data_IF_488178720170
#
_entry.id   IF_488178720170
#
_cell.length_a   1.000
_cell.length_b   1.000
_cell.length_c   1.000
_cell.angle_alpha   90.00
_cell.angle_beta   90.00
_cell.angle_gamma   90.00
#
_symmetry.space_group_name_H-M   'P 1'
#
loop_
_entity.id
_entity.type
_entity.pdbx_description
1 polymer ?
#
# COMPACT_ATOMS: atom_id res chain seq x y z
N UNK A 1 53.85 6.35 14.89
CA UNK A 1 52.72 7.44 14.77
C UNK A 1 51.39 7.26 14.12
N UNK A 2 50.79 5.80 14.53
CA UNK A 2 49.54 5.30 13.72
C UNK A 2 48.39 6.28 13.81
N UNK A 3 47.87 6.97 12.31
CA UNK A 3 46.69 7.51 12.83
C UNK A 3 45.75 6.35 12.29
N UNK A 4 44.45 6.52 13.34
CA UNK A 4 43.19 5.59 13.47
C UNK A 4 42.50 6.10 12.96
N UNK A 5 41.90 5.64 11.60
CA UNK A 5 40.97 6.51 10.62
C UNK A 5 39.50 5.38 11.07
N UNK A 6 39.37 6.04 12.20
CA UNK A 6 37.41 5.70 12.54
C UNK A 6 36.85 6.37 11.54
N UNK A 7 36.76 5.53 10.41
CA UNK A 7 35.23 5.56 9.80
C UNK A 7 33.72 5.49 10.64
N UNK A 8 33.64 6.40 11.34
CA UNK A 8 31.98 6.33 11.90
C UNK A 8 31.34 5.67 10.54
N UNK A 9 30.61 4.81 9.58
CA UNK A 9 29.72 4.29 9.35
C UNK A 9 28.29 4.86 9.84
N UNK A 10 27.54 5.55 9.72
CA UNK A 10 26.45 5.66 10.00
C UNK A 10 25.77 4.85 9.14
N UNK A 11 25.62 3.23 8.65
CA UNK A 11 24.28 2.88 8.06
C UNK A 11 22.93 2.57 9.47
N UNK A 12 22.47 3.53 9.03
CA UNK A 12 21.31 3.61 9.37
C UNK A 12 20.20 2.75 9.24
N UNK A 13 20.28 1.71 9.97
CA UNK A 13 19.06 0.46 9.48
C UNK A 13 17.75 1.34 9.27
N UNK A 14 17.19 0.99 8.56
CA UNK A 14 15.25 0.80 8.97
C UNK A 14 14.99 0.00 9.92
N UNK A 15 15.05 0.63 10.68
CA UNK A 15 14.37 -0.21 12.35
C UNK A 15 12.98 0.34 11.94
N UNK A 16 11.92 -0.67 12.33
CA UNK A 16 10.60 -0.23 13.27
C UNK A 16 10.26 0.46 14.27
N UNK A 17 10.01 1.00 14.71
CA UNK A 17 9.50 0.68 15.96
C UNK A 17 9.14 0.39 16.95
N UNK A 18 8.67 0.11 17.89
CA UNK A 18 7.76 -1.40 18.82
C UNK A 18 6.48 -0.53 18.25
N UNK A 19 5.97 0.47 18.33
CA UNK A 19 4.41 0.96 18.38
C UNK A 19 4.64 0.88 16.53
N UNK A 20 5.30 1.09 15.84
CA UNK A 20 4.75 0.89 14.24
C UNK A 20 4.75 -0.46 13.82
N UNK A 21 5.96 -1.18 14.67
CA UNK A 21 5.42 -3.00 14.01
C UNK A 21 4.08 -3.84 14.79
N UNK A 22 3.62 -2.91 15.83
CA UNK A 22 2.59 -2.77 16.51
C UNK A 22 1.32 -2.67 15.81
N UNK A 23 1.32 -1.73 15.33
CA UNK A 23 0.41 -1.14 14.06
C UNK A 23 0.32 -1.74 12.82
N UNK A 24 1.49 -1.81 12.37
CA UNK A 24 1.82 -3.33 11.14
C UNK A 24 1.03 -3.99 11.19
N UNK A 25 1.21 -4.66 12.14
CA UNK A 25 0.19 -6.03 13.20
C UNK A 25 -1.17 -6.11 12.80
N UNK A 26 -1.56 -4.74 13.10
CA UNK A 26 -3.15 -4.68 13.06
C UNK A 26 -3.59 -4.47 12.02
N UNK A 27 -2.69 -3.66 10.62
CA UNK A 27 -3.13 -3.47 9.58
C UNK A 27 -3.15 -4.83 8.89
N UNK A 28 -1.78 -5.64 9.10
CA UNK A 28 -1.69 -6.97 8.65
C UNK A 28 -2.76 -8.50 8.53
N UNK A 29 -3.71 -7.60 9.85
CA UNK A 29 -5.04 -8.46 10.38
C UNK A 29 -6.06 -7.81 9.77
N UNK A 30 -6.12 -6.89 9.29
CA UNK A 30 -7.14 -6.19 8.60
C UNK A 30 -7.60 -6.94 7.51
N UNK A 31 -8.95 -7.34 7.28
CA UNK A 31 -9.48 -8.21 6.04
C UNK A 31 -9.62 -7.21 4.75
N UNK A 32 -9.21 -7.42 3.83
CA UNK A 32 -8.76 -6.99 2.51
C UNK A 32 -10.21 -6.92 1.97
N UNK A 33 -11.64 -7.37 2.20
CA UNK A 33 -13.23 -6.99 1.87
C UNK A 33 -13.42 -6.89 3.38
N UNK A 34 -14.26 -5.69 3.90
CA UNK A 34 -14.98 -5.21 4.51
C UNK A 34 -15.92 -4.70 4.63
N UNK A 35 -17.27 -4.55 5.69
CA UNK A 35 -18.53 -4.12 5.49
C UNK A 35 -18.59 -2.84 5.98
N UNK A 36 -18.92 -1.79 5.92
CA UNK A 36 -19.20 -0.64 6.63
C UNK A 36 -20.24 -0.27 6.72
N UNK A 37 -20.83 0.19 7.60
CA UNK A 37 -22.32 0.78 7.64
C UNK A 37 -22.48 1.85 6.52
N UNK A 38 -23.85 2.13 6.13
CA UNK A 38 -24.21 3.12 4.79
C UNK A 38 -24.05 4.47 5.41
N UNK A 39 -23.98 5.06 6.49
CA UNK A 39 -23.56 6.65 7.04
C UNK A 39 -22.32 6.58 6.66
N UNK A 40 -21.61 5.94 6.77
CA UNK A 40 -19.82 5.95 6.83
C UNK A 40 -19.68 5.45 5.51
N UNK A 41 -20.43 5.18 4.39
CA UNK A 41 -19.85 4.99 3.23
C UNK A 41 -19.21 6.05 2.59
N UNK A 42 -19.65 7.34 2.74
CA UNK A 42 -18.86 8.67 2.07
C UNK A 42 -17.32 8.31 2.16
N UNK A 43 -17.69 9.01 3.87
CA UNK A 43 -16.30 9.16 4.19
C UNK A 43 -15.29 8.07 4.25
N UNK A 44 -15.88 6.70 3.82
CA UNK A 44 -14.86 5.57 4.27
C UNK A 44 -14.52 5.54 2.08
N UNK A 45 -15.00 6.28 1.59
CA UNK A 45 -14.71 6.10 0.26
C UNK A 45 -13.74 7.18 -0.65
N UNK A 46 -13.99 8.29 0.16
CA UNK A 46 -12.88 9.61 0.01
C UNK A 46 -11.71 9.11 0.78
N UNK A 47 -11.36 8.01 2.08
CA UNK A 47 -10.23 7.75 2.32
C UNK A 47 -9.91 6.84 1.62
N UNK A 48 -10.42 6.01 0.54
CA UNK A 48 -9.95 5.64 -0.59
C UNK A 48 -8.84 6.42 -1.48
N UNK A 49 -10.11 7.19 -2.10
CA UNK A 49 -9.76 8.62 -3.05
C UNK A 49 -8.15 8.63 -2.83
N UNK A 50 -8.33 9.25 -1.23
CA UNK A 50 -6.97 9.86 -0.60
C UNK A 50 -5.41 9.22 -0.49
N UNK A 51 -5.88 7.68 -0.20
CA UNK A 51 -5.10 6.57 -0.15
C UNK A 51 -3.99 6.34 -1.18
N UNK A 52 -5.29 6.20 -2.51
CA UNK A 52 -4.78 5.98 -4.14
C UNK A 52 -3.58 7.33 -4.10
N UNK A 53 -3.96 8.41 -4.01
CA UNK A 53 -3.61 9.73 -4.75
C UNK A 53 -2.38 9.80 -3.49
N UNK A 54 -2.03 9.70 -2.84
CA UNK A 54 -0.46 9.61 -1.80
C UNK A 54 0.39 8.60 -2.07
N UNK A 55 -0.61 7.69 -1.84
CA UNK A 55 0.49 6.45 -1.89
C UNK A 55 0.59 5.41 -2.90
N UNK A 56 -0.21 5.26 -4.10
CA UNK A 56 0.17 4.90 -5.59
C UNK A 56 1.03 4.97 -5.98
N UNK A 57 2.13 4.39 -6.31
CA UNK A 57 3.08 4.59 -7.56
C UNK A 57 2.76 4.20 -9.25
N UNK A 58 1.72 4.41 -9.41
CA UNK A 58 1.09 4.09 -10.29
C UNK A 58 -0.20 4.97 -10.89
N UNK A 59 -0.49 5.28 -11.66
CA UNK A 59 -1.41 6.73 -12.10
C UNK A 59 -2.49 5.75 -12.07
N UNK A 60 -3.77 6.91 -11.72
CA UNK A 60 -5.17 6.78 -11.52
C UNK A 60 -5.51 5.97 -13.02
N UNK A 61 -6.46 5.37 -13.34
CA UNK A 61 -6.89 4.94 -14.76
C UNK A 61 -8.29 5.24 -14.81
N UNK A 62 -8.88 4.66 -13.62
CA UNK A 62 -10.65 5.11 -13.22
C UNK A 62 -11.22 5.48 -11.79
N UNK A 63 -11.98 6.18 -11.69
CA UNK A 63 -12.39 6.59 -10.58
C UNK A 63 -13.81 6.73 -10.95
N UNK A 64 -14.57 6.05 -10.12
CA UNK A 64 -16.14 6.25 -10.50
C UNK A 64 -16.63 5.89 -9.31
N UNK A 65 -18.15 5.81 -9.06
CA UNK A 65 -18.87 5.60 -7.84
C UNK A 65 -18.58 4.68 -7.11
N UNK A 66 -17.95 3.71 -7.65
CA UNK A 66 -18.17 2.16 -7.46
C UNK A 66 -16.61 1.48 -7.37
N UNK A 67 -15.35 2.21 -8.08
CA UNK A 67 -14.35 1.52 -8.74
C UNK A 67 -13.19 2.40 -8.92
N UNK A 68 -12.33 2.19 -7.77
CA UNK A 68 -11.25 3.23 -8.29
C UNK A 68 -9.75 2.17 -8.62
N UNK A 69 -9.27 2.62 -9.49
CA UNK A 69 -8.20 1.60 -10.26
C UNK A 69 -7.19 2.31 -10.68
N UNK A 70 -6.02 1.90 -10.61
CA UNK A 70 -4.63 2.47 -11.02
C UNK A 70 -4.18 1.89 -12.79
N UNK A 71 -3.72 2.33 -13.43
CA UNK A 71 -2.88 1.59 -14.29
C UNK A 71 -2.99 0.47 -14.05
N UNK A 72 -2.82 -0.89 -14.54
CA UNK A 72 -2.21 -2.30 -14.23
C UNK A 72 -0.80 -1.71 -15.36
N UNK A 73 0.33 -2.00 -14.79
CA UNK A 73 2.04 -1.52 -15.66
C UNK A 73 1.96 -2.75 -16.92
N UNK A 74 2.04 -1.96 -18.14
CA UNK A 74 1.63 -2.92 -19.12
C UNK A 74 2.40 -4.37 -19.42
N UNK A 75 1.78 -4.62 -19.93
CA UNK A 75 2.11 -6.25 -20.31
C UNK A 75 3.60 -6.34 -20.93
N UNK A 76 4.46 -6.05 -21.03
CA UNK A 76 5.85 -6.06 -21.93
C UNK A 76 6.83 -7.18 -21.21
N UNK A 77 7.70 -7.95 -21.68
CA UNK A 77 8.79 -8.88 -21.09
C UNK A 77 9.64 -8.36 -20.84
N UNK A 78 9.83 -8.71 -19.61
CA UNK A 78 10.84 -7.68 -18.81
C UNK A 78 12.25 -7.92 -19.57
N UNK A 79 12.88 -7.18 -20.58
CA UNK A 79 14.14 -7.37 -20.90
C UNK A 79 15.39 -7.23 -19.60
N UNK A 80 15.69 -8.26 -18.91
CA UNK A 80 16.36 -7.97 -17.76
C UNK A 80 17.36 -6.46 -17.95
N UNK A 81 17.06 -5.32 -16.91
CA UNK A 81 18.12 -4.27 -16.92
C UNK A 81 18.92 -5.12 -16.00
N UNK A 82 20.20 -4.18 -15.94
CA UNK A 82 20.97 -4.60 -14.86
C UNK A 82 20.87 -3.90 -13.68
N UNK A 83 20.22 -4.49 -12.66
CA UNK A 83 20.53 -4.17 -11.14
C UNK A 83 20.11 -2.88 -11.06
N UNK A 84 19.09 -2.31 -10.58
CA UNK A 84 18.58 -0.96 -9.98
C UNK A 84 18.87 -1.53 -8.57
N UNK A 85 19.67 -1.05 -7.77
CA UNK A 85 19.32 -1.13 -6.27
C UNK A 85 18.62 0.38 -5.65
N UNK A 86 17.02 -0.01 -5.85
CA UNK A 86 15.83 1.09 -6.03
C UNK A 86 14.70 0.59 -6.52
N UNK A 87 13.86 -0.10 -5.52
CA UNK A 87 13.02 -0.87 -6.32
C UNK A 87 12.57 -0.30 -7.22
N UNK A 88 12.74 -0.99 -8.73
CA UNK A 88 11.81 -0.41 -10.02
C UNK A 88 9.97 -0.82 -10.24
N UNK A 89 10.05 -1.88 -9.02
CA UNK A 89 8.46 -2.29 -8.96
C UNK A 89 7.54 -1.25 -8.28
N UNK A 90 6.98 -1.01 -9.41
CA UNK A 90 5.65 -0.11 -8.64
C UNK A 90 4.22 -0.84 -8.49
N UNK A 91 3.51 -0.22 -7.72
CA UNK A 91 2.49 -0.65 -7.17
C UNK A 91 1.40 -0.05 -7.47
N UNK A 92 -0.08 -1.04 -8.56
CA UNK A 92 -1.18 -0.54 -8.51
C UNK A 92 -2.23 -0.81 -7.35
N UNK A 93 -3.52 0.27 -7.36
CA UNK A 93 -4.67 -0.28 -6.77
C UNK A 93 -6.00 -0.99 -7.13
N UNK A 94 -6.76 -1.78 -7.11
CA UNK A 94 -7.87 -1.37 -7.49
C UNK A 94 -8.50 -1.90 -6.30
N UNK A 95 -9.66 -0.84 -5.87
CA UNK A 95 -10.38 -0.48 -4.42
C UNK A 95 -12.29 -0.63 -5.20
N UNK A 96 -12.78 -1.19 -4.89
CA UNK A 96 -13.90 -1.56 -4.93
C UNK A 96 -15.03 -1.47 -3.99
N UNK A 97 -16.66 -0.84 -4.21
CA UNK A 97 -17.55 -0.99 -3.47
C UNK A 97 -18.60 -1.63 -3.64
N UNK A 98 -19.14 -2.31 -2.66
CA UNK A 98 -20.96 -3.22 -3.34
C UNK A 98 -21.99 -2.78 -2.36
N UNK A 99 -23.09 -2.04 -2.47
CA UNK A 99 -24.45 -2.03 -1.91
C UNK A 99 -24.64 -3.55 -1.36
N UNK A 100 -24.48 -3.92 -0.51
CA UNK A 100 -25.34 -5.43 0.69
C UNK A 100 -26.39 -5.22 1.80
N UNK A 101 -27.28 -5.93 1.95
CA UNK A 101 -27.87 -6.03 2.99
C UNK A 101 -27.63 -5.44 4.38
N UNK A 102 -25.93 -5.92 4.94
CA UNK A 102 -25.37 -5.45 6.12
C UNK A 102 -24.71 -3.91 5.85
N UNK A 103 -24.58 -3.78 4.62
CA UNK A 103 -24.17 -2.12 4.61
C UNK A 103 -23.40 -2.27 3.46
N UNK A 104 -22.13 -1.26 3.02
CA UNK A 104 -21.28 -1.03 2.01
C UNK A 104 -19.97 -2.36 2.12
N UNK A 105 -20.01 -2.98 1.05
CA UNK A 105 -18.93 -3.88 1.08
C UNK A 105 -17.93 -3.16 0.24
N UNK A 106 -16.68 -3.34 1.13
CA UNK A 106 -15.77 -2.43 0.36
C UNK A 106 -14.12 -3.68 0.39
N UNK A 107 -13.99 -3.61 -1.17
CA UNK A 107 -12.64 -4.47 -1.51
C UNK A 107 -11.13 -3.72 -1.78
N UNK A 108 -9.91 -4.56 -1.16
CA UNK A 108 -9.33 -3.59 -1.73
C UNK A 108 -8.08 -4.64 -2.31
N UNK A 109 -7.17 -4.08 -3.24
CA UNK A 109 -6.42 -4.89 -4.20
C UNK A 109 -4.91 -4.24 -3.88
N UNK A 110 -3.90 -5.11 -4.15
CA UNK A 110 -2.57 -3.77 -4.18
C UNK A 110 -2.47 -5.06 -5.48
N UNK A 111 -1.80 -4.69 -6.78
CA UNK A 111 -0.63 -5.31 -7.18
C UNK A 111 0.59 -4.97 -7.98
N UNK A 112 2.16 -5.27 -7.46
CA UNK A 112 2.96 -5.12 -7.52
C UNK A 112 3.57 -5.07 -9.67
N UNK A 113 4.06 -4.60 -10.67
CA UNK A 113 4.30 -4.49 -11.60
C UNK A 113 5.36 -5.92 -12.10
N UNK A 114 5.75 -6.59 -10.77
CA UNK A 114 6.51 -7.76 -11.08
C UNK A 114 6.42 -8.70 -10.21
N UNK A 115 6.73 -9.58 -10.61
CA UNK A 115 5.98 -11.12 -8.85
C UNK A 115 6.69 -10.80 -7.80
N UNK A 116 8.29 -10.38 -7.89
CA UNK A 116 9.16 -10.23 -6.96
C UNK A 116 8.48 -8.99 -5.71
N UNK A 117 7.67 -8.00 -5.76
CA UNK A 117 6.74 -7.38 -5.21
C UNK A 117 5.56 -7.84 -4.60
N UNK A 118 5.00 -9.25 -4.83
CA UNK A 118 3.67 -10.03 -4.01
C UNK A 118 3.80 -9.73 -2.95
N UNK A 119 4.49 -9.90 -1.86
CA UNK A 119 4.81 -9.46 -0.70
C UNK A 119 4.08 -8.32 -0.23
N UNK A 120 5.28 -7.30 -0.84
CA UNK A 120 5.09 -5.83 -0.64
C UNK A 120 3.34 -4.88 -1.17
N UNK A 121 2.91 -6.18 -1.55
CA UNK A 121 1.98 -5.39 -2.53
C UNK A 121 0.38 -5.77 -1.54
N UNK A 122 0.93 -7.13 -1.18
CA UNK A 122 0.29 -7.89 -0.03
C UNK A 122 0.07 -6.60 1.39
N UNK A 123 1.33 -6.52 1.64
CA UNK A 123 1.08 -5.98 2.91
C UNK A 123 1.02 -4.41 2.74
N UNK A 124 0.86 -3.79 1.32
CA UNK A 124 0.32 -2.69 1.02
C UNK A 124 -1.19 -2.38 1.18
N UNK A 125 -1.68 -3.91 0.46
CA UNK A 125 -3.26 -3.42 0.43
C UNK A 125 -3.77 -3.63 2.10
N UNK A 126 -3.60 -4.41 2.67
CA UNK A 126 -3.61 -4.30 4.27
C UNK A 126 -3.65 -3.18 4.93
N UNK A 127 -2.20 -2.42 4.54
CA UNK A 127 -2.43 -1.18 5.26
C UNK A 127 -3.21 0.15 4.63
N UNK A 128 -3.66 -0.46 3.05
CA UNK A 128 -4.77 0.41 2.63
C UNK A 128 -6.04 -0.02 3.29
N UNK A 129 -6.53 -1.11 3.18
CA UNK A 129 -7.47 -1.15 3.99
C UNK A 129 -7.72 -1.17 5.29
N UNK A 130 -6.96 -1.03 6.14
CA UNK A 130 -6.92 -0.64 7.39
C UNK A 130 -7.30 1.02 7.59
N UNK A 131 -6.27 1.69 7.01
CA UNK A 131 -6.71 3.16 6.54
C UNK A 131 -8.11 3.66 5.87
N UNK A 132 -7.99 2.71 5.10
CA UNK A 132 -9.78 3.25 4.79
C UNK A 132 -11.01 2.86 5.74
N UNK A 133 -10.89 1.96 6.23
CA UNK A 133 -11.59 1.15 7.35
C UNK A 133 -11.56 2.61 8.38
N UNK A 134 -10.52 2.63 9.27
CA UNK A 134 -10.13 3.43 10.30
C UNK A 134 -9.90 4.99 10.57
N UNK A 135 -9.30 5.19 9.34
CA UNK A 135 -8.88 6.37 8.81
C UNK A 135 -7.57 6.84 9.42
N UNK A 136 -6.82 5.68 10.32
CA UNK A 136 -5.84 5.44 10.89
C UNK A 136 -4.31 5.27 9.80
N UNK A 137 -3.59 5.40 9.14
CA UNK A 137 -2.23 4.90 8.88
C UNK A 137 -1.25 3.89 9.77
N UNK A 138 -1.44 2.64 9.64
CA UNK A 138 -0.93 1.92 10.99
C UNK A 138 0.85 1.94 10.61
N UNK A 139 1.43 2.41 9.71
CA UNK A 139 2.70 2.85 9.17
C UNK A 139 3.13 3.29 7.90
N UNK A 140 3.23 4.40 7.77
CA UNK A 140 3.51 5.34 6.75
C UNK A 140 4.57 5.08 5.97
N UNK A 141 5.74 4.70 6.94
CA UNK A 141 7.09 3.92 6.51
C UNK A 141 6.60 2.79 5.84
N UNK A 142 5.96 1.69 6.16
CA UNK A 142 5.90 0.66 5.34
C UNK A 142 5.40 0.56 4.03
N UNK A 143 4.89 0.93 3.97
CA UNK A 143 3.92 1.50 2.73
C UNK A 143 5.74 2.03 1.62
N UNK A 144 5.46 0.38 1.10
CA UNK A 144 6.06 0.44 -0.18
C UNK A 144 5.73 1.10 -1.83
N UNK A 145 6.60 1.78 -2.27
CA UNK A 145 6.43 2.68 -3.39
C UNK A 145 7.00 2.24 -5.18
#
# INVERSE_FOLDING_TARGET
MLLAALSLSCAGSFELSQEEQTSLGLAMAQPLTFTVPRDRSLETWDRALNFMDRYSSMKLRSVTDSLLVTYETPTYQQVPSPVERGSGIRFGYTISRASTREGISMSVRCAPSSKVGERDADQNAHIAAYYILTGSIACARCIVR
#
